data_IF_180005063064
#
_entry.id   IF_180005063064
#
_cell.length_a   1.000
_cell.length_b   1.000
_cell.length_c   1.000
_cell.angle_alpha   90.00
_cell.angle_beta   90.00
_cell.angle_gamma   90.00
#
_symmetry.space_group_name_H-M   'P 1'
#
loop_
_entity.id
_entity.type
_entity.pdbx_description
1 polymer ?
#
# COMPACT_ATOMS: atom_id res chain seq x y z
N UNK A 1 -51.67 28.20 -9.54
CA UNK A 1 -52.45 29.51 -10.18
C UNK A 1 -51.42 28.42 -11.56
N UNK A 2 -52.46 27.22 -12.43
CA UNK A 2 -52.10 26.66 -13.53
C UNK A 2 -51.01 26.36 -14.48
N UNK A 3 -51.20 25.02 -14.67
CA UNK A 3 -51.67 24.18 -15.75
C UNK A 3 -50.51 24.57 -16.64
N UNK A 4 -49.94 23.26 -17.94
CA UNK A 4 -51.06 22.34 -18.34
C UNK A 4 -49.89 21.78 -19.09
N UNK A 5 -49.83 20.41 -19.13
CA UNK A 5 -50.12 18.97 -20.27
C UNK A 5 -48.82 18.92 -21.25
N UNK A 6 -48.20 17.92 -21.65
CA UNK A 6 -48.16 17.60 -22.82
C UNK A 6 -47.45 15.61 -22.49
N UNK A 7 -48.16 14.67 -22.80
CA UNK A 7 -47.99 12.97 -23.07
C UNK A 7 -48.14 12.80 -24.43
N UNK A 8 -47.73 11.28 -24.58
CA UNK A 8 -46.78 10.90 -25.35
C UNK A 8 -47.34 10.38 -26.71
N UNK A 9 -45.89 9.88 -27.20
CA UNK A 9 -46.64 9.34 -28.70
C UNK A 9 -46.25 7.63 -29.12
N UNK A 10 -47.27 6.86 -28.84
CA UNK A 10 -47.11 5.34 -29.10
C UNK A 10 -47.20 5.05 -30.88
N UNK A 11 -47.05 4.36 -31.60
CA UNK A 11 -47.28 3.91 -33.39
C UNK A 11 -46.73 2.21 -32.84
N UNK A 12 -47.31 1.49 -32.91
CA UNK A 12 -47.61 0.69 -33.68
C UNK A 12 -47.87 -0.11 -34.55
N UNK A 13 -47.42 -0.63 -35.66
CA UNK A 13 -47.72 -0.86 -37.13
C UNK A 13 -47.52 -2.71 -37.33
N UNK A 14 -49.19 -3.15 -37.60
CA UNK A 14 -49.61 -4.62 -37.94
C UNK A 14 -49.56 -4.77 -39.36
N UNK A 15 -49.13 -5.48 -39.88
CA UNK A 15 -49.31 -6.30 -40.95
C UNK A 15 -50.02 -7.56 -41.28
N UNK A 16 -51.32 -7.34 -42.23
CA UNK A 16 -52.18 -8.35 -42.26
C UNK A 16 -52.04 -8.91 -44.02
N UNK A 17 -52.29 -10.08 -44.13
CA UNK A 17 -52.79 -11.14 -45.55
C UNK A 17 -52.08 -10.89 -46.84
N UNK A 18 -52.40 -11.86 -47.41
CA UNK A 18 -53.14 -12.58 -47.82
C UNK A 18 -53.46 -13.12 -49.17
N UNK A 19 -53.90 -13.99 -49.54
CA UNK A 19 -54.22 -14.90 -50.96
C UNK A 19 -53.33 -15.50 -51.63
N UNK A 20 -52.74 -16.74 -51.99
CA UNK A 20 -53.80 -17.69 -53.00
C UNK A 20 -54.53 -17.98 -54.18
N UNK A 21 -54.03 -18.84 -55.00
CA UNK A 21 -54.38 -18.91 -56.27
C UNK A 21 -53.74 -20.40 -57.25
N UNK A 22 -53.47 -21.20 -57.29
CA UNK A 22 -54.43 -21.93 -58.27
C UNK A 22 -53.86 -21.74 -59.93
N UNK A 23 -53.79 -22.55 -60.89
CA UNK A 23 -54.39 -24.59 -60.61
C UNK A 23 -53.50 -25.02 -62.51
N UNK A 24 -53.57 -26.20 -62.60
CA UNK A 24 -52.99 -26.47 -64.21
C UNK A 24 -51.58 -26.57 -64.63
N UNK A 25 -51.66 -27.68 -65.33
CA UNK A 25 -51.10 -29.08 -65.72
C UNK A 25 -50.44 -29.34 -66.83
N UNK A 26 -49.74 -30.48 -66.48
CA UNK A 26 -49.07 -31.27 -68.32
C UNK A 26 -48.11 -31.84 -68.24
N UNK A 27 -48.18 -33.26 -68.19
CA UNK A 27 -46.96 -34.21 -68.49
C UNK A 27 -47.41 -34.98 -69.32
N UNK A 28 -46.72 -36.13 -70.34
CA UNK A 28 -45.41 -35.96 -70.27
C UNK A 28 -44.79 -36.35 -71.97
N UNK A 29 -43.59 -36.20 -71.94
CA UNK A 29 -42.69 -36.36 -72.98
C UNK A 29 -41.51 -37.61 -72.31
N UNK A 30 -41.61 -38.90 -72.78
CA UNK A 30 -40.42 -39.77 -72.80
C UNK A 30 -39.24 -39.76 -73.87
N UNK A 31 -38.67 -39.46 -72.83
CA UNK A 31 -36.81 -39.37 -73.39
C UNK A 31 -36.17 -40.25 -72.58
N UNK A 32 -35.82 -41.61 -73.22
CA UNK A 32 -35.33 -42.93 -72.82
C UNK A 32 -33.91 -42.24 -72.13
N UNK A 33 -33.62 -42.56 -70.87
CA UNK A 33 -32.43 -42.08 -69.95
C UNK A 33 -31.84 -43.21 -70.53
N UNK A 34 -30.71 -43.15 -70.46
CA UNK A 34 -29.48 -44.22 -71.35
C UNK A 34 -29.47 -43.92 -69.53
N UNK A 35 -29.48 -45.73 -69.32
CA UNK A 35 -28.83 -46.13 -67.72
C UNK A 35 -27.34 -45.83 -68.13
N UNK A 36 -26.67 -45.02 -67.84
CA UNK A 36 -25.33 -44.67 -67.08
C UNK A 36 -24.84 -45.71 -66.16
N UNK A 37 -24.19 -47.01 -66.40
CA UNK A 37 -23.66 -47.22 -64.96
C UNK A 37 -23.21 -46.41 -63.96
N UNK A 38 -24.00 -46.52 -62.94
CA UNK A 38 -23.25 -46.06 -61.64
C UNK A 38 -22.08 -46.85 -61.57
N UNK A 39 -21.09 -46.10 -61.44
CA UNK A 39 -19.86 -46.04 -61.45
C UNK A 39 -20.12 -46.37 -59.04
N UNK A 40 -19.23 -47.47 -58.90
CA UNK A 40 -19.52 -47.16 -57.33
C UNK A 40 -19.15 -45.97 -56.92
N UNK A 41 -20.03 -45.77 -55.83
CA UNK A 41 -19.42 -44.43 -54.91
C UNK A 41 -17.73 -44.23 -55.22
N UNK A 42 -17.62 -43.03 -55.86
CA UNK A 42 -16.17 -42.76 -55.18
C UNK A 42 -15.93 -43.06 -53.89
N UNK A 43 -14.51 -43.74 -53.43
CA UNK A 43 -14.07 -43.39 -51.78
C UNK A 43 -14.33 -42.36 -51.49
N UNK A 44 -14.48 -42.69 -50.48
CA UNK A 44 -14.36 -40.90 -49.04
C UNK A 44 -13.49 -40.11 -49.59
N UNK A 45 -14.03 -39.28 -50.23
CA UNK A 45 -12.91 -37.94 -50.45
C UNK A 45 -12.00 -37.83 -49.13
N UNK A 46 -10.94 -38.30 -49.35
CA UNK A 46 -9.47 -38.31 -48.19
C UNK A 46 -8.89 -36.55 -48.50
N UNK A 47 -9.91 -36.11 -48.31
CA UNK A 47 -9.57 -34.31 -47.98
C UNK A 47 -8.21 -33.67 -47.90
N UNK A 48 -7.22 -33.62 -48.34
CA UNK A 48 -6.08 -33.00 -48.24
C UNK A 48 -6.04 -31.96 -47.93
N UNK A 49 -6.93 -30.76 -47.96
CA UNK A 49 -6.95 -29.67 -47.33
C UNK A 49 -7.64 -29.29 -46.32
N UNK A 50 -8.16 -30.60 -45.40
CA UNK A 50 -8.80 -30.90 -44.11
C UNK A 50 -7.04 -30.86 -43.09
N UNK A 51 -6.68 -31.89 -44.00
CA UNK A 51 -5.29 -32.06 -43.21
C UNK A 51 -4.29 -31.48 -43.00
N UNK A 52 -4.20 -30.00 -44.15
CA UNK A 52 -3.10 -29.14 -44.46
C UNK A 52 -3.71 -28.36 -42.82
N UNK A 53 -5.08 -27.77 -42.85
CA UNK A 53 -5.69 -27.19 -41.80
C UNK A 53 -5.91 -27.53 -40.19
N UNK A 54 -5.45 -29.23 -39.96
CA UNK A 54 -5.17 -29.82 -39.12
C UNK A 54 -3.70 -29.78 -39.00
N UNK A 55 -2.83 -29.62 -39.39
CA UNK A 55 -1.47 -29.19 -39.52
C UNK A 55 -1.35 -27.47 -38.87
N UNK A 56 -2.48 -26.70 -39.50
CA UNK A 56 -1.90 -25.22 -39.07
C UNK A 56 -2.30 -24.95 -37.70
N UNK A 57 -3.47 -25.65 -37.44
CA UNK A 57 -4.28 -25.30 -36.61
C UNK A 57 -4.62 -26.25 -35.10
N UNK A 58 -3.69 -27.61 -35.30
CA UNK A 58 -3.79 -28.26 -34.78
C UNK A 58 -2.70 -28.70 -33.37
N UNK A 59 -3.44 -29.20 -32.29
CA UNK A 59 -2.20 -29.38 -31.12
C UNK A 59 -1.06 -30.36 -31.12
N UNK A 60 -0.68 -30.48 -30.04
CA UNK A 60 0.31 -31.51 -30.09
C UNK A 60 0.61 -32.97 -30.31
N UNK A 61 -0.91 -33.12 -30.63
CA UNK A 61 -1.07 -35.14 -31.28
C UNK A 61 -1.25 -34.74 -32.43
N UNK A 62 -2.17 -33.43 -32.86
CA UNK A 62 -2.83 -33.58 -34.47
C UNK A 62 -1.75 -32.68 -35.17
N UNK A 63 -0.98 -31.90 -35.18
CA UNK A 63 -0.31 -31.18 -35.92
C UNK A 63 1.22 -32.30 -36.22
N UNK A 64 1.61 -32.88 -35.49
CA UNK A 64 2.49 -33.68 -36.44
C UNK A 64 1.97 -35.05 -37.17
N UNK A 65 0.81 -35.43 -36.30
CA UNK A 65 0.14 -36.58 -37.26
C UNK A 65 0.02 -36.32 -38.76
N UNK A 66 -0.84 -34.82 -38.41
CA UNK A 66 -1.13 -34.11 -40.11
C UNK A 66 0.26 -33.80 -40.96
N UNK A 67 1.47 -33.33 -40.55
CA UNK A 67 2.68 -33.47 -41.04
C UNK A 67 2.93 -34.87 -41.51
N UNK A 68 3.16 -35.85 -41.05
CA UNK A 68 3.44 -37.26 -41.39
C UNK A 68 2.47 -37.50 -43.08
N UNK A 69 1.14 -37.22 -42.53
CA UNK A 69 -0.14 -37.69 -43.20
C UNK A 69 0.22 -36.97 -44.43
N UNK A 70 0.87 -35.49 -44.78
CA UNK A 70 1.14 -34.56 -45.90
C UNK A 70 2.40 -34.81 -46.42
N UNK A 71 3.23 -35.71 -45.96
CA UNK A 71 4.26 -36.48 -46.75
C UNK A 71 4.11 -37.55 -47.21
N UNK A 72 3.01 -38.09 -46.86
CA UNK A 72 2.86 -39.41 -47.62
C UNK A 72 1.87 -39.38 -48.72
N UNK A 73 1.50 -40.83 -48.69
CA UNK A 73 0.31 -41.20 -50.00
C UNK A 73 -0.73 -40.66 -49.71
N UNK A 74 -2.13 -40.93 -50.55
CA UNK A 74 -3.43 -40.55 -50.51
C UNK A 74 -3.67 -41.37 -49.60
N UNK A 75 -3.33 -43.09 -49.03
CA UNK A 75 -3.38 -43.73 -48.69
C UNK A 75 -3.06 -43.16 -46.42
N UNK A 76 -1.91 -42.44 -46.21
CA UNK A 76 -1.53 -41.87 -45.34
C UNK A 76 -2.97 -40.92 -45.04
N UNK A 77 -3.09 -40.23 -45.86
CA UNK A 77 -4.16 -39.02 -45.98
C UNK A 77 -5.18 -39.44 -44.96
N UNK A 78 -6.02 -40.89 -45.76
CA UNK A 78 -7.41 -41.23 -44.89
C UNK A 78 -6.85 -41.94 -44.35
N UNK A 79 -5.92 -42.51 -43.45
CA UNK A 79 -5.76 -43.37 -42.07
C UNK A 79 -5.48 -41.65 -41.37
N UNK A 80 -5.11 -41.08 -41.54
CA UNK A 80 -5.16 -39.63 -40.43
C UNK A 80 -6.51 -39.47 -40.10
N UNK A 81 -7.23 -38.95 -41.54
CA UNK A 81 -8.45 -38.36 -41.24
C UNK A 81 -9.56 -39.44 -40.68
N UNK A 82 -9.15 -41.01 -40.43
CA UNK A 82 -9.49 -41.65 -40.06
C UNK A 82 -9.55 -41.45 -38.03
N UNK A 83 -8.02 -41.44 -37.66
CA UNK A 83 -7.67 -41.23 -37.00
C UNK A 83 -7.74 -39.60 -35.61
N UNK A 84 -7.83 -38.70 -36.92
CA UNK A 84 -8.34 -37.39 -36.61
C UNK A 84 -8.97 -36.83 -35.10
N UNK A 85 -10.69 -37.29 -34.98
CA UNK A 85 -11.48 -37.08 -33.77
C UNK A 85 -10.58 -37.84 -32.57
N UNK A 86 -9.77 -38.71 -32.84
CA UNK A 86 -9.35 -39.39 -31.07
C UNK A 86 -7.63 -37.98 -31.30
N UNK A 87 -7.44 -37.76 -32.13
CA UNK A 87 -6.06 -36.85 -31.59
C UNK A 87 -6.73 -35.29 -31.39
N UNK A 88 -7.55 -35.42 -31.73
CA UNK A 88 -8.36 -33.86 -31.22
C UNK A 88 -8.56 -33.66 -29.96
N UNK A 89 -9.76 -35.08 -29.83
CA UNK A 89 -9.70 -35.29 -28.13
C UNK A 89 -8.73 -35.58 -27.14
N UNK A 90 -7.33 -36.28 -27.65
CA UNK A 90 -6.22 -35.70 -27.02
C UNK A 90 -5.96 -34.44 -26.76
N UNK A 91 -5.83 -33.54 -27.87
CA UNK A 91 -5.46 -32.03 -27.85
C UNK A 91 -6.07 -31.69 -26.63
N UNK A 92 -7.49 -31.47 -26.57
CA UNK A 92 -8.56 -30.97 -26.02
C UNK A 92 -7.82 -31.09 -24.52
N UNK A 93 -7.84 -32.52 -24.54
CA UNK A 93 -7.92 -33.25 -23.44
C UNK A 93 -6.25 -32.38 -22.16
N UNK A 94 -5.73 -31.97 -23.05
CA UNK A 94 -4.38 -31.66 -22.59
C UNK A 94 -4.58 -29.99 -22.21
N UNK A 95 -4.87 -29.55 -23.44
CA UNK A 95 -5.61 -27.95 -23.07
C UNK A 95 -6.47 -27.96 -21.69
N UNK A 96 -7.32 -28.91 -21.15
CA UNK A 96 -8.25 -28.70 -20.67
C UNK A 96 -6.83 -28.96 -18.96
N UNK A 97 -6.20 -29.74 -18.86
CA UNK A 97 -4.84 -30.20 -18.34
C UNK A 97 -4.22 -28.92 -18.02
N UNK A 98 -3.89 -28.17 -19.07
CA UNK A 98 -2.71 -26.76 -18.69
C UNK A 98 -4.09 -26.10 -17.87
N UNK A 99 -5.36 -25.97 -18.28
CA UNK A 99 -6.33 -25.10 -17.61
C UNK A 99 -6.33 -25.36 -16.58
N UNK A 100 -6.36 -26.65 -15.75
CA UNK A 100 -6.52 -26.83 -14.69
C UNK A 100 -5.42 -26.06 -13.66
N UNK A 101 -4.31 -26.06 -14.17
CA UNK A 101 -3.08 -25.84 -13.61
C UNK A 101 -2.67 -24.55 -13.59
N UNK A 102 -3.34 -23.65 -14.38
CA UNK A 102 -3.13 -21.97 -14.04
C UNK A 102 -4.74 -21.67 -13.87
N UNK A 103 -5.60 -21.98 -13.70
CA UNK A 103 -6.70 -21.56 -13.85
C UNK A 103 -7.07 -21.24 -12.21
N UNK A 104 -7.86 -20.34 -12.03
CA UNK A 104 -8.82 -20.26 -10.46
C UNK A 104 -9.41 -21.51 -9.95
N UNK A 105 -9.16 -21.81 -8.30
CA UNK A 105 -10.04 -22.68 -7.82
C UNK A 105 -11.23 -23.17 -8.64
N UNK A 106 -12.19 -22.50 -8.75
CA UNK A 106 -13.48 -23.08 -9.61
C UNK A 106 -13.06 -23.23 -10.93
N UNK A 107 -12.30 -22.22 -11.75
CA UNK A 107 -12.01 -22.94 -13.29
C UNK A 107 -11.40 -24.58 -13.45
N UNK A 108 -10.58 -24.39 -12.14
CA UNK A 108 -9.52 -25.79 -12.09
C UNK A 108 -10.97 -26.81 -11.73
N UNK A 109 -11.73 -26.41 -10.94
CA UNK A 109 -12.59 -27.78 -10.35
C UNK A 109 -13.26 -28.39 -11.33
N UNK A 110 -13.77 -27.05 -12.17
CA UNK A 110 -14.75 -27.53 -13.48
C UNK A 110 -13.89 -27.93 -14.52
N UNK A 111 -12.90 -27.82 -14.99
CA UNK A 111 -11.68 -28.24 -15.80
C UNK A 111 -11.83 -29.74 -14.92
N UNK A 112 -11.73 -30.31 -13.65
CA UNK A 112 -11.09 -31.68 -13.32
C UNK A 112 -12.46 -32.01 -13.22
N UNK A 113 -13.60 -31.89 -13.31
CA UNK A 113 -15.03 -32.45 -13.51
C UNK A 113 -15.06 -32.36 -15.10
N UNK A 114 -14.86 -31.76 -15.78
CA UNK A 114 -15.09 -32.15 -17.44
C UNK A 114 -13.74 -33.00 -17.69
N UNK A 115 -12.58 -33.37 -16.91
CA UNK A 115 -11.72 -34.37 -17.51
C UNK A 115 -12.10 -35.87 -17.03
N UNK A 116 -13.02 -36.10 -16.12
CA UNK A 116 -13.34 -37.35 -14.70
C UNK A 116 -14.66 -37.45 -15.76
N UNK A 117 -15.33 -36.46 -15.97
CA UNK A 117 -16.73 -36.62 -17.74
C UNK A 117 -16.57 -38.02 -18.15
N UNK A 118 -17.74 -39.17 -17.90
CA UNK A 118 -17.59 -40.24 -19.10
C UNK A 118 -18.49 -39.83 -20.01
N UNK A 119 -19.31 -39.02 -20.08
CA UNK A 119 -20.02 -38.30 -20.74
C UNK A 119 -19.13 -37.18 -21.83
N UNK A 120 -19.60 -38.30 -23.37
CA UNK A 120 -19.22 -37.62 -24.67
C UNK A 120 -19.12 -36.39 -24.74
N UNK A 121 -17.83 -35.54 -25.50
CA UNK A 121 -17.79 -34.40 -25.51
C UNK A 121 -17.88 -33.05 -24.43
N UNK A 122 -17.82 -33.87 -23.13
CA UNK A 122 -17.68 -32.69 -22.07
C UNK A 122 -16.58 -31.96 -21.84
N UNK A 123 -14.98 -32.48 -22.65
CA UNK A 123 -14.00 -31.99 -22.36
C UNK A 123 -14.23 -30.31 -23.30
N UNK A 124 -15.12 -30.95 -24.69
CA UNK A 124 -15.45 -29.90 -26.16
C UNK A 124 -16.23 -28.76 -25.18
N UNK A 125 -17.50 -29.44 -24.45
CA UNK A 125 -17.83 -28.59 -23.73
C UNK A 125 -17.52 -27.72 -22.72
N UNK A 126 -16.75 -28.35 -22.04
CA UNK A 126 -15.72 -27.13 -21.57
C UNK A 126 -15.18 -26.09 -21.69
N UNK A 127 -14.70 -26.62 -23.23
CA UNK A 127 -13.64 -25.46 -23.75
C UNK A 127 -14.58 -24.34 -24.39
N UNK A 128 -15.85 -24.94 -25.10
CA UNK A 128 -16.87 -24.28 -25.64
C UNK A 128 -17.71 -23.42 -24.57
N UNK A 129 -16.70 -22.92 -23.43
CA UNK A 129 -17.65 -21.74 -22.21
C UNK A 129 -18.14 -22.69 -21.12
N UNK A 130 -18.17 -23.71 -21.04
CA UNK A 130 -18.33 -24.16 -19.66
C UNK A 130 -17.60 -23.71 -18.37
N UNK A 131 -16.91 -23.36 -18.85
CA UNK A 131 -15.55 -22.52 -17.97
C UNK A 131 -16.04 -21.48 -17.69
N UNK A 132 -16.81 -20.38 -18.19
CA UNK A 132 -17.42 -19.12 -18.01
C UNK A 132 -18.14 -18.64 -16.52
N UNK A 133 -18.83 -19.76 -16.14
CA UNK A 133 -19.65 -19.38 -14.40
C UNK A 133 -18.44 -19.82 -13.80
N UNK A 134 -17.46 -20.45 -13.66
CA UNK A 134 -16.38 -20.84 -13.04
C UNK A 134 -15.67 -19.88 -12.97
N UNK A 135 -15.02 -18.75 -14.09
CA UNK A 135 -13.67 -17.75 -14.11
C UNK A 135 -14.95 -16.47 -13.63
N UNK A 136 -16.20 -16.73 -13.57
CA UNK A 136 -16.99 -15.65 -13.12
C UNK A 136 -16.84 -15.37 -11.69
N UNK A 137 -17.12 -16.60 -11.25
CA UNK A 137 -16.78 -16.72 -9.39
C UNK A 137 -15.19 -16.65 -8.88
N UNK A 138 -14.49 -17.23 -9.61
CA UNK A 138 -13.15 -16.71 -9.29
C UNK A 138 -12.78 -15.16 -9.04
N UNK A 139 -13.01 -14.79 -10.28
CA UNK A 139 -12.86 -13.44 -10.80
C UNK A 139 -13.62 -12.49 -9.53
N UNK A 140 -15.00 -12.59 -9.46
CA UNK A 140 -15.71 -12.06 -7.92
C UNK A 140 -14.95 -12.17 -6.88
N UNK A 141 -14.58 -13.42 -6.54
CA UNK A 141 -14.25 -13.68 -5.22
C UNK A 141 -12.41 -12.77 -5.28
N UNK A 142 -11.84 -13.04 -6.20
CA UNK A 142 -10.59 -12.19 -5.95
C UNK A 142 -10.68 -10.08 -5.94
N UNK A 143 -11.34 -9.99 -6.37
CA UNK A 143 -12.30 -8.46 -6.26
C UNK A 143 -12.90 -8.26 -4.85
N UNK A 144 -13.93 -9.15 -4.02
CA UNK A 144 -13.74 -9.38 -2.61
C UNK A 144 -12.99 -9.50 -1.87
N UNK A 145 -11.51 -10.25 -2.09
CA UNK A 145 -10.41 -9.96 -1.45
C UNK A 145 -9.83 -8.45 -1.32
N UNK A 146 -9.85 -7.64 -2.72
CA UNK A 146 -9.52 -6.60 -2.83
C UNK A 146 -10.34 -5.28 -1.78
N UNK A 147 -11.41 -5.73 -2.06
CA UNK A 147 -12.79 -5.11 -1.18
C UNK A 147 -11.99 -4.93 -0.04
N UNK A 148 -11.56 -6.06 1.00
CA UNK A 148 -11.66 -6.39 2.08
C UNK A 148 -10.57 -5.51 2.70
N UNK A 149 -9.40 -5.98 2.13
CA UNK A 149 -8.14 -4.91 2.65
C UNK A 149 -7.88 -3.90 1.70
N UNK A 150 -8.51 -3.52 1.10
CA UNK A 150 -8.05 -1.61 0.46
C UNK A 150 -9.05 -0.90 1.36
N UNK A 151 -8.39 0.37 1.16
CA UNK A 151 -8.89 1.53 1.41
C UNK A 151 -10.33 1.83 1.22
N UNK A 152 -11.10 2.83 2.02
CA UNK A 152 -12.00 3.48 1.25
C UNK A 152 -12.64 3.91 -0.10
N UNK A 153 -11.53 4.07 -1.01
CA UNK A 153 -11.83 4.44 -2.08
C UNK A 153 -11.44 3.31 -3.11
N UNK A 154 -10.61 2.32 -2.62
CA UNK A 154 -10.82 0.94 -3.31
C UNK A 154 -11.91 -0.15 -3.50
N UNK A 155 -12.52 0.20 -1.97
CA UNK A 155 -13.94 -0.37 -1.41
C UNK A 155 -14.97 -0.03 -2.26
N UNK A 156 -14.89 1.42 -2.48
CA UNK A 156 -16.14 1.73 -3.23
C UNK A 156 -16.17 1.56 -4.67
N UNK A 157 -14.67 1.43 -5.12
CA UNK A 157 -14.82 0.85 -6.90
C UNK A 157 -15.02 -0.92 -7.00
N UNK A 158 -14.19 -1.50 -5.77
CA UNK A 158 -14.64 -2.89 -5.84
C UNK A 158 -15.83 -2.98 -5.63
N UNK A 159 -16.78 -2.22 -4.79
CA UNK A 159 -18.62 -2.93 -4.90
C UNK A 159 -18.87 -2.27 -6.08
N UNK A 160 -18.64 -1.26 -6.38
CA UNK A 160 -18.92 -0.79 -7.72
C UNK A 160 -19.36 -2.39 -8.79
N UNK A 161 -17.55 -2.60 -9.05
CA UNK A 161 -17.53 -3.62 -10.10
C UNK A 161 -18.54 -4.96 -9.51
N UNK A 162 -18.58 -5.23 -8.35
CA UNK A 162 -19.39 -6.51 -8.11
C UNK A 162 -21.01 -6.30 -8.05
N UNK A 163 -21.38 -5.29 -7.33
CA UNK A 163 -22.82 -5.21 -7.87
C UNK A 163 -23.22 -5.72 -9.21
N UNK A 164 -22.78 -5.06 -10.56
CA UNK A 164 -23.61 -5.72 -11.84
C UNK A 164 -22.39 -5.25 -12.93
N UNK A 165 -21.16 -5.84 -12.17
CA UNK A 165 -19.50 -6.19 -13.30
C UNK A 165 -19.73 -7.63 -14.02
N UNK A 166 -19.66 -7.50 -15.71
CA UNK A 166 -19.33 -8.70 -16.33
C UNK A 166 -18.15 -9.02 -16.00
N UNK A 167 -17.85 -10.26 -16.00
CA UNK A 167 -16.38 -11.02 -16.47
C UNK A 167 -15.38 -10.03 -16.70
N UNK A 168 -15.41 -9.25 -18.00
CA UNK A 168 -14.51 -8.40 -18.94
C UNK A 168 -14.54 -7.31 -17.29
N UNK A 169 -15.73 -6.79 -16.98
CA UNK A 169 -15.57 -5.75 -15.98
C UNK A 169 -14.37 -5.96 -14.65
N UNK A 170 -14.48 -7.04 -14.21
CA UNK A 170 -14.37 -7.58 -13.05
C UNK A 170 -13.03 -7.63 -12.87
N UNK A 171 -12.54 -8.85 -14.34
CA UNK A 171 -11.05 -8.53 -15.07
C UNK A 171 -10.18 -7.11 -15.53
N UNK A 172 -11.46 -6.40 -15.86
CA UNK A 172 -10.37 -4.75 -15.94
C UNK A 172 -10.55 -4.28 -14.74
N UNK A 173 -10.72 -4.39 -13.50
CA UNK A 173 -10.80 -3.99 -12.25
C UNK A 173 -9.48 -4.30 -11.71
N UNK A 174 -9.18 -5.89 -11.93
CA UNK A 174 -8.39 -6.24 -11.20
C UNK A 174 -7.04 -6.37 -11.69
N UNK A 175 -6.97 -5.97 -13.26
CA UNK A 175 -5.60 -5.93 -13.99
C UNK A 175 -5.29 -4.32 -13.90
N UNK A 176 -6.34 -3.14 -13.78
CA UNK A 176 -5.86 -1.97 -13.61
C UNK A 176 -6.52 -0.87 -12.97
N UNK A 177 -8.27 -1.20 -12.80
CA UNK A 177 -8.83 -0.43 -12.47
C UNK A 177 -9.21 0.15 -10.48
N UNK A 178 -8.15 -0.56 -9.56
CA UNK A 178 -8.18 -0.62 -8.92
C UNK A 178 -7.23 0.46 -8.65
N UNK A 179 -6.00 0.62 -9.42
CA UNK A 179 -4.59 1.60 -9.12
C UNK A 179 -4.81 2.88 -9.35
N UNK A 180 -6.33 3.87 -8.94
CA UNK A 180 -7.19 5.14 -9.47
C UNK A 180 -7.30 5.03 -7.46
N UNK A 181 -8.51 4.34 -7.89
CA UNK A 181 -9.05 4.35 -6.01
C UNK A 181 -7.58 4.07 -4.96
N UNK A 182 -6.72 3.32 -4.96
CA UNK A 182 -5.90 3.05 -4.25
C UNK A 182 -4.71 4.32 -4.30
N UNK A 183 -4.10 5.16 -5.30
CA UNK A 183 -3.62 6.43 -5.35
C UNK A 183 -4.14 7.34 -4.45
N UNK A 184 -5.91 7.00 -4.79
CA UNK A 184 -6.88 8.03 -3.89
C UNK A 184 -6.58 7.92 -2.38
N UNK A 185 -6.58 7.04 -2.00
CA UNK A 185 -6.75 6.55 -0.34
C UNK A 185 -5.15 7.18 0.22
N UNK A 186 -4.21 6.89 -0.93
CA UNK A 186 -2.90 7.54 -0.43
C UNK A 186 -2.57 8.81 -0.01
N UNK A 187 -3.06 9.29 -0.99
CA UNK A 187 -3.13 10.82 -0.99
C UNK A 187 -3.71 11.46 -0.04
N UNK A 188 -5.14 10.60 0.82
CA UNK A 188 -6.24 10.84 1.75
C UNK A 188 -5.25 10.71 3.00
N UNK A 189 -4.60 9.42 2.92
CA UNK A 189 -3.64 9.53 4.40
C UNK A 189 -2.63 10.47 4.44
N UNK A 190 -1.47 10.21 3.39
CA UNK A 190 -0.83 11.87 2.99
C UNK A 190 -0.96 13.18 3.83
N UNK A 191 -2.18 13.51 3.01
CA UNK A 191 -3.01 14.90 3.97
C UNK A 191 -3.24 15.06 5.08
N UNK A 192 -3.63 13.44 5.73
CA UNK A 192 -3.95 13.99 7.20
C UNK A 192 -2.82 13.68 7.81
N UNK A 193 -1.57 12.73 7.42
CA UNK A 193 0.00 13.24 7.98
C UNK A 193 0.12 14.69 7.92
N UNK A 194 0.28 15.54 6.80
CA UNK A 194 0.29 16.61 6.80
C UNK A 194 -0.44 17.73 7.79
N UNK A 195 -1.40 17.18 7.67
CA UNK A 195 -2.38 18.63 8.72
C UNK A 195 -2.08 18.43 10.14
N UNK A 196 -1.80 16.95 10.46
CA UNK A 196 -1.75 16.25 11.76
C UNK A 196 -0.22 16.85 12.08
N UNK A 197 0.94 16.32 11.83
CA UNK A 197 2.44 16.29 11.47
C UNK A 197 3.03 17.96 11.76
N UNK A 198 4.36 17.58 12.58
CA UNK A 198 4.88 18.93 12.50
C UNK A 198 6.10 19.65 11.33
N UNK A 199 6.58 19.99 11.51
CA UNK A 199 7.40 20.87 10.30
C UNK A 199 8.19 19.85 9.04
N UNK A 200 8.85 18.76 9.37
CA UNK A 200 9.41 17.59 9.23
C UNK A 200 8.32 17.01 8.09
N UNK A 201 7.29 16.25 8.81
CA UNK A 201 6.35 15.60 8.62
C UNK A 201 5.44 16.48 7.12
N UNK A 202 5.15 17.52 7.51
CA UNK A 202 4.68 18.53 6.82
C UNK A 202 5.59 18.46 5.32
N UNK A 203 6.99 18.60 5.61
CA UNK A 203 7.78 19.01 4.23
C UNK A 203 8.10 17.46 3.51
N UNK A 204 7.69 16.52 4.23
CA UNK A 204 7.93 15.34 3.39
C UNK A 204 6.92 14.70 2.60
N UNK A 205 5.47 14.99 3.64
CA UNK A 205 4.25 14.75 3.09
C UNK A 205 3.97 15.97 2.10
N UNK A 206 4.28 17.10 1.48
CA UNK A 206 4.23 17.95 0.98
C UNK A 206 4.96 17.75 -0.78
N UNK A 207 6.04 17.03 -0.69
CA UNK A 207 7.07 16.34 -1.70
C UNK A 207 6.25 15.52 -1.65
N UNK A 208 5.82 14.32 -0.91
CA UNK A 208 5.10 12.98 -1.89
C UNK A 208 3.92 13.64 -2.47
N UNK A 209 3.43 14.80 -2.35
CA UNK A 209 1.42 15.00 -2.62
C UNK A 209 1.88 15.64 -4.14
N UNK A 210 3.35 16.59 -3.81
CA UNK A 210 3.92 17.17 -5.47
C UNK A 210 4.07 16.48 -6.29
N UNK A 211 4.51 15.56 -6.07
CA UNK A 211 5.27 14.27 -7.43
C UNK A 211 3.97 13.55 -7.20
N UNK A 212 2.77 13.40 -6.08
CA UNK A 212 1.57 12.31 -6.49
C UNK A 212 1.72 11.07 -7.62
N UNK A 213 2.97 10.08 -7.55
CA UNK A 213 2.97 9.40 -7.92
C UNK A 213 2.73 7.94 -6.89
N UNK A 214 1.81 6.68 -7.23
CA UNK A 214 2.02 5.50 -5.83
C UNK A 214 3.27 5.68 -5.34
N UNK A 215 4.13 5.47 -5.80
CA UNK A 215 5.53 5.20 -5.58
C UNK A 215 5.53 5.94 -4.45
N UNK A 216 5.32 7.37 -4.75
CA UNK A 216 6.41 8.13 -3.68
C UNK A 216 5.22 8.55 -2.59
N UNK A 217 4.16 8.43 -3.16
CA UNK A 217 3.32 8.01 -1.63
C UNK A 217 3.12 6.70 -0.97
N UNK A 218 3.46 5.63 -1.66
CA UNK A 218 3.69 4.37 -0.56
C UNK A 218 4.90 4.67 0.49
N UNK A 219 6.21 5.30 -0.62
CA UNK A 219 7.17 5.15 0.26
C UNK A 219 7.13 6.55 1.48
N UNK A 220 6.37 7.32 1.08
CA UNK A 220 5.87 8.05 2.19
C UNK A 220 5.11 7.52 3.77
N UNK A 221 4.01 6.79 3.02
CA UNK A 221 3.48 6.16 4.10
C UNK A 221 4.24 5.21 5.05
N UNK A 222 4.78 4.28 4.57
CA UNK A 222 5.84 3.32 4.74
C UNK A 222 7.14 3.40 5.42
N UNK A 223 7.45 4.41 5.21
CA UNK A 223 9.25 5.25 5.40
C UNK A 223 9.42 6.53 5.83
N UNK A 224 8.69 7.41 4.94
CA UNK A 224 9.31 8.61 5.50
C UNK A 224 8.37 9.64 6.42
N UNK A 225 7.80 9.08 6.47
CA UNK A 225 6.19 9.43 7.83
C UNK A 225 7.09 9.31 9.11
N UNK A 226 7.38 7.96 9.35
CA UNK A 226 7.97 7.62 10.48
C UNK A 226 9.46 8.33 10.85
N UNK A 227 10.18 8.26 9.38
CA UNK A 227 11.65 9.39 9.98
C UNK A 227 11.57 10.77 9.83
N UNK A 228 10.17 11.33 9.64
CA UNK A 228 10.33 12.87 9.58
C UNK A 228 9.38 13.15 10.49
N UNK A 229 8.57 11.64 11.38
CA UNK A 229 8.13 12.15 12.61
C UNK A 229 9.26 12.41 13.95
N UNK A 230 10.41 11.52 13.95
CA UNK A 230 11.39 11.32 14.79
C UNK A 230 12.20 12.70 14.83
N UNK A 231 12.07 13.15 13.72
CA UNK A 231 12.78 14.50 13.22
C UNK A 231 12.20 15.53 14.10
N UNK A 232 11.19 15.41 14.35
CA UNK A 232 10.05 16.34 14.59
C UNK A 232 10.28 16.38 16.43
N UNK A 233 9.98 15.24 16.65
CA UNK A 233 10.19 15.10 18.01
C UNK A 233 11.88 15.32 18.73
N UNK A 234 12.35 14.81 18.12
CA UNK A 234 14.03 15.39 17.88
C UNK A 234 14.12 16.85 18.81
N UNK A 235 13.69 17.66 17.33
CA UNK A 235 13.64 19.05 17.82
C UNK A 235 13.10 19.26 18.78
N UNK A 236 11.77 19.07 19.47
CA UNK A 236 11.05 19.43 20.26
C UNK A 236 11.78 18.90 21.84
N UNK A 237 12.30 18.04 21.36
CA UNK A 237 13.63 17.42 22.56
C UNK A 237 14.44 18.80 22.79
N UNK A 238 15.19 18.86 21.84
CA UNK A 238 16.47 19.88 21.73
C UNK A 238 16.03 21.59 22.47
N UNK A 239 14.64 21.83 21.91
CA UNK A 239 13.97 23.20 22.29
C UNK A 239 13.91 22.66 24.05
N UNK A 240 13.53 21.39 24.12
CA UNK A 240 13.53 21.83 26.10
C UNK A 240 14.28 22.13 26.66
N UNK A 241 15.35 20.96 25.87
CA UNK A 241 16.94 20.80 26.57
C UNK A 241 17.42 22.19 27.11
N UNK A 242 16.80 23.40 25.60
CA UNK A 242 17.82 24.47 25.91
C UNK A 242 17.06 25.89 26.64
N UNK A 243 15.33 25.58 26.92
CA UNK A 243 14.45 25.93 27.66
C UNK A 243 14.98 25.72 29.13
N UNK A 244 15.41 24.29 29.43
CA UNK A 244 15.94 24.12 31.01
C UNK A 244 17.13 24.62 30.80
N UNK A 245 18.13 24.50 29.96
CA UNK A 245 19.42 25.35 30.41
C UNK A 245 19.70 26.66 30.26
N UNK A 246 18.72 27.11 29.94
CA UNK A 246 18.12 28.57 29.92
C UNK A 246 17.99 29.13 31.16
N UNK A 247 17.05 27.96 31.89
CA UNK A 247 16.63 28.68 33.09
C UNK A 247 17.32 28.15 34.20
N UNK A 248 18.58 27.27 33.82
CA UNK A 248 19.63 26.55 34.86
C UNK A 248 20.09 27.86 34.62
N UNK A 249 20.55 28.29 34.04
CA UNK A 249 21.65 29.53 33.80
C UNK A 249 21.13 30.23 34.84
N UNK A 250 19.54 31.18 34.41
CA UNK A 250 18.97 31.95 35.24
C UNK A 250 19.35 31.89 36.67
N UNK A 251 18.83 30.88 37.11
CA UNK A 251 18.85 30.28 38.81
C UNK A 251 20.41 30.54 39.34
N UNK A 252 21.34 30.08 38.42
CA UNK A 252 22.44 30.08 38.99
C UNK A 252 23.37 30.99 38.95
N UNK A 253 23.07 32.32 38.04
CA UNK A 253 23.42 34.00 38.01
C UNK A 253 22.44 34.08 39.59
N UNK A 254 20.82 34.09 39.91
CA UNK A 254 20.15 34.47 40.97
C UNK A 254 20.80 33.85 41.95
N UNK A 255 21.32 32.87 42.38
CA UNK A 255 22.59 32.35 43.62
C UNK A 255 23.90 32.65 43.48
N UNK A 256 23.97 33.23 42.54
CA UNK A 256 25.71 33.80 42.60
C UNK A 256 25.25 35.28 43.34
N UNK A 257 24.39 35.95 42.75
CA UNK A 257 24.31 37.40 43.48
C UNK A 257 23.72 37.16 44.64
N UNK A 258 23.62 36.08 44.97
CA UNK A 258 22.80 36.09 46.87
C UNK A 258 23.94 35.69 47.45
N UNK A 259 24.92 34.68 46.68
CA UNK A 259 26.03 34.72 47.59
C UNK A 259 27.03 35.79 47.68
N UNK A 260 27.11 36.63 46.28
CA UNK A 260 28.23 37.79 46.93
C UNK A 260 27.59 38.63 47.74
N UNK A 261 25.79 39.00 47.88
CA UNK A 261 25.49 39.79 49.10
C UNK A 261 25.65 39.10 50.12
N UNK A 262 25.61 37.93 50.38
CA UNK A 262 25.69 37.16 51.87
C UNK A 262 27.26 37.57 52.06
N UNK A 263 28.44 37.20 51.28
CA UNK A 263 29.65 37.48 51.66
C UNK A 263 29.87 38.95 51.92
N UNK A 264 29.12 40.06 51.05
CA UNK A 264 29.44 41.29 51.39
C UNK A 264 29.10 41.56 53.07
N UNK A 265 27.78 40.67 53.28
CA UNK A 265 27.36 40.98 54.62
C UNK A 265 28.02 40.67 55.77
N UNK A 266 28.89 39.34 55.58
CA UNK A 266 29.24 38.76 56.21
C UNK A 266 30.64 39.09 56.53
N UNK A 267 31.34 39.99 55.30
CA UNK A 267 32.76 40.95 55.73
C UNK A 267 32.20 41.87 56.41
N UNK A 268 31.56 42.50 56.44
CA UNK A 268 31.13 44.27 56.96
C UNK A 268 30.96 43.37 58.57
N UNK A 269 30.30 42.18 58.95
CA UNK A 269 30.25 41.61 59.75
C UNK A 269 31.66 41.57 60.73
N UNK A 270 32.08 40.65 60.18
CA UNK A 270 33.63 40.57 60.15
C UNK A 270 34.43 41.72 60.49
N UNK A 271 34.41 42.87 59.71
CA UNK A 271 35.06 43.96 60.19
C UNK A 271 34.75 44.65 61.47
N UNK A 272 33.39 44.49 61.69
CA UNK A 272 32.72 45.29 63.09
C UNK A 272 33.51 44.14 63.73
N UNK A 273 33.54 43.17 63.85
CA UNK A 273 33.58 42.46 65.17
C UNK A 273 35.39 42.41 65.12
N UNK A 274 36.00 42.76 64.24
CA UNK A 274 37.53 42.80 64.40
C UNK A 274 37.86 44.38 64.91
N UNK A 275 37.34 45.22 64.31
CA UNK A 275 36.95 46.53 65.22
C UNK A 275 36.95 46.37 66.88
N UNK A 276 35.83 45.45 66.99
CA UNK A 276 35.13 45.50 68.55
C UNK A 276 36.76 44.56 69.24
N UNK A 277 36.76 43.52 68.46
CA UNK A 277 38.41 42.71 69.07
C UNK A 277 39.45 43.88 69.17
N UNK A 278 40.13 44.38 68.29
CA UNK A 278 40.87 45.64 68.61
C UNK A 278 40.79 46.17 69.58
N UNK A 279 39.99 46.78 69.79
CA UNK A 279 39.19 47.74 71.16
C UNK A 279 39.48 47.17 72.16
N UNK A 280 38.98 46.06 72.23
CA UNK A 280 39.04 45.25 73.57
C UNK A 280 40.12 44.46 73.90
N UNK A 281 41.10 44.71 72.95
CA UNK A 281 42.58 44.30 73.40
C UNK A 281 43.44 45.43 73.78
N UNK A 282 42.98 46.79 73.13
CA UNK A 282 43.59 47.88 73.20
C UNK A 282 43.14 48.23 75.03
N UNK A 283 42.10 48.25 74.97
CA UNK A 283 41.85 48.14 76.82
C UNK A 283 42.07 47.33 77.53
N UNK A 284 42.27 46.27 77.24
CA UNK A 284 42.93 44.84 77.94
C UNK A 284 44.39 45.19 78.52
N UNK A 285 44.97 45.94 77.02
CA UNK A 285 46.12 46.37 77.08
C UNK A 285 46.30 47.61 78.77
N UNK A 286 46.02 48.85 78.52
CA UNK A 286 45.98 50.05 79.42
C UNK A 286 45.98 48.98 81.06
N UNK A 287 45.04 48.06 81.04
CA UNK A 287 44.34 47.44 82.33
C UNK A 287 45.48 46.27 83.17
N UNK A 288 46.85 46.17 82.34
CA UNK A 288 47.60 45.40 83.39
C UNK A 288 47.76 44.24 83.08
N UNK A 289 48.73 43.40 83.16
CA UNK A 289 48.96 41.91 83.61
C UNK A 289 47.88 40.86 83.88
N UNK A 290 46.66 41.78 84.70
CA UNK A 290 45.20 40.93 85.22
C UNK A 290 44.74 40.56 83.76
N UNK A 291 44.80 41.24 82.97
CA UNK A 291 43.83 41.47 81.67
C UNK A 291 44.41 40.11 80.46
N UNK A 292 45.47 39.07 80.86
CA UNK A 292 45.67 38.52 80.11
C UNK A 292 44.55 37.65 79.05
N UNK A 293 43.87 36.96 79.66
CA UNK A 293 42.32 36.35 79.69
C UNK A 293 42.01 36.92 77.89
N UNK A 294 41.62 38.24 78.72
CA UNK A 294 40.99 39.56 77.98
C UNK A 294 41.52 39.55 76.18
N UNK A 295 43.17 39.77 76.77
CA UNK A 295 43.91 39.93 75.05
C UNK A 295 43.46 38.50 74.49
N UNK A 296 43.72 37.32 75.03
CA UNK A 296 43.80 35.88 74.24
C UNK A 296 42.12 35.85 73.58
N UNK A 297 40.97 36.28 74.19
CA UNK A 297 40.06 36.24 73.28
C UNK A 297 39.96 37.27 72.16
N UNK A 298 39.59 38.11 72.67
CA UNK A 298 40.06 39.27 71.69
C UNK A 298 40.48 38.76 70.30
N UNK A 299 42.08 38.57 69.96
CA UNK A 299 42.79 37.28 69.04
C UNK A 299 42.06 36.38 68.63
N UNK A 300 41.32 35.35 69.46
CA UNK A 300 40.42 33.97 69.27
C UNK A 300 38.85 34.65 68.28
N UNK A 301 38.81 35.99 68.73
CA UNK A 301 37.73 36.71 67.86
C UNK A 301 38.18 37.41 66.65
N UNK A 302 39.24 38.28 66.76
CA UNK A 302 39.89 38.11 65.45
C UNK A 302 40.28 37.37 64.20
N UNK A 303 40.56 36.18 64.71
CA UNK A 303 41.41 34.68 64.35
C UNK A 303 39.67 34.00 63.26
N UNK A 304 39.10 34.51 64.29
CA UNK A 304 37.53 33.80 63.99
C UNK A 304 36.68 34.58 62.86
N UNK A 305 37.19 36.04 62.64
CA UNK A 305 36.35 37.07 61.65
C UNK A 305 37.21 37.03 60.33
N UNK A 306 38.53 36.57 60.65
CA UNK A 306 39.40 36.42 59.58
C UNK A 306 39.00 34.97 58.63
N UNK A 307 39.04 34.16 59.22
CA UNK A 307 38.46 32.89 59.27
C UNK A 307 37.13 32.53 58.18
N UNK A 308 36.17 33.87 58.66
CA UNK A 308 34.85 33.87 58.30
C UNK A 308 34.92 34.93 56.88
N UNK A 309 35.70 35.72 56.55
CA UNK A 309 36.27 36.46 55.68
C UNK A 309 36.64 35.33 54.36
N UNK A 310 37.76 34.77 54.87
CA UNK A 310 38.03 33.79 53.95
C UNK A 310 37.30 32.31 53.30
N UNK A 311 36.22 31.97 54.56
CA UNK A 311 34.93 30.80 53.88
C UNK A 311 34.12 31.70 53.12
N UNK A 312 33.30 32.75 53.01
CA UNK A 312 33.08 33.41 52.28
C UNK A 312 33.10 33.59 50.86
N UNK A 313 34.84 33.92 50.78
CA UNK A 313 35.66 34.11 49.68
C UNK A 313 35.42 32.93 49.00
N UNK A 314 35.69 32.05 49.28
CA UNK A 314 35.89 30.51 48.68
C UNK A 314 34.17 30.67 47.76
N UNK A 315 33.22 30.28 49.19
CA UNK A 315 32.19 30.34 48.88
C UNK A 315 31.14 30.97 47.24
N UNK A 316 31.86 32.15 47.76
CA UNK A 316 31.42 33.23 46.43
C UNK A 316 32.49 32.57 44.98
N UNK A 317 33.36 32.27 45.31
CA UNK A 317 34.79 31.43 43.73
C UNK A 317 33.47 29.85 43.49
N UNK A 318 33.12 29.70 44.14
CA UNK A 318 32.69 28.27 44.36
C UNK A 318 31.74 28.46 43.48
N UNK A 319 30.49 29.57 44.16
CA UNK A 319 29.11 30.29 43.26
C UNK A 319 29.62 30.47 41.64
N UNK A 320 30.35 31.44 41.58
CA UNK A 320 31.00 31.25 40.35
C UNK A 320 31.17 30.80 39.40
N UNK A 321 32.11 29.93 39.83
CA UNK A 321 32.39 28.28 39.12
C UNK A 321 31.32 27.62 38.46
N UNK A 322 30.30 27.66 39.52
CA UNK A 322 29.02 26.61 39.25
C UNK A 322 28.39 27.50 38.34
N UNK A 323 27.62 28.90 37.58
CA UNK A 323 27.40 29.77 36.93
C UNK A 323 28.47 30.18 35.96
N UNK A 324 29.35 29.78 35.86
CA UNK A 324 30.08 29.37 34.77
C UNK A 324 30.05 28.25 34.04
N UNK A 325 30.27 27.38 34.61
CA UNK A 325 30.31 25.89 34.22
C UNK A 325 28.23 25.53 33.70
N UNK A 326 27.14 25.97 34.21
CA UNK A 326 26.02 26.61 33.88
C UNK A 326 25.91 26.88 32.16
N UNK A 327 26.87 28.20 31.50
CA UNK A 327 26.69 28.29 30.47
C UNK A 327 27.55 28.40 29.74
N UNK A 328 28.35 27.04 30.23
CA UNK A 328 29.42 26.52 28.95
C UNK A 328 28.72 24.93 28.20
#
# INVERSE_FOLDING_TARGET
MRAILGRPSRRRATVIGGALSLLLAGSPMNETRAVAAETPPDAPVCERQVVLEAWVTGGVNVSPAAEEALLGDDAAVCAFLEQLPRLVAQDEREQVGRITSHGGPEVSAAATAALRSNEEGAVTAFLDGGWEIARQIDLRARVGQMRATGGPEVRAAANAVLRNGTPEALGRFLDSGWRMPYRMDLRAVVGRAMAGGGPQVKAAANRALLDGSPEMLERFVQIDWGVAQARDNEAQTLNDLRASATEATRLAALETIGAVAQAERAKAESEAARAEAEEAQRLAQLAGQESDEARRQARRAAEAADRAVAASRVAVEAARAAASAARA
#
